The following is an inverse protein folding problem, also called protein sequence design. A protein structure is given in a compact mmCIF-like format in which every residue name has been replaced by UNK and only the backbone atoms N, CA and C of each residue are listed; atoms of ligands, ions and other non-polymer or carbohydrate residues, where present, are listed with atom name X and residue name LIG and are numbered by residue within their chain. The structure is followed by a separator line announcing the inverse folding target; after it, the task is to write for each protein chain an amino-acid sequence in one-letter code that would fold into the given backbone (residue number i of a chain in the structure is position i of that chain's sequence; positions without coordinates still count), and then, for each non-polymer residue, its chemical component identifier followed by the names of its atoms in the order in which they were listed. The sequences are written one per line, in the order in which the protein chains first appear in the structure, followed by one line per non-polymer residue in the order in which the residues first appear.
data_IF_378159804437
#
_entry.id   IF_378159804437
#
_cell.length_a   1.000
_cell.length_b   1.000
_cell.length_c   1.000
_cell.angle_alpha   90.00
_cell.angle_beta   90.00
_cell.angle_gamma   90.00
#
_symmetry.space_group_name_H-M   'P 1'
#
loop_
_entity.id
_entity.type
_entity.pdbx_description
1 polymer ?
#
# COMPACT_ATOMS: atom_id res chain seq x y z
N UNK A 1 -5.87 2.56 13.52
CA UNK A 1 -6.30 4.10 12.84
C UNK A 1 -7.16 3.81 12.20
N UNK A 2 -7.86 2.72 11.09
CA UNK A 2 -9.04 2.68 10.25
C UNK A 2 -10.22 2.12 10.95
N UNK A 3 -10.17 2.57 11.91
CA UNK A 3 -11.62 2.22 12.78
C UNK A 3 -12.34 3.41 13.25
N UNK A 4 -11.59 4.40 12.94
CA UNK A 4 -11.50 5.74 14.17
C UNK A 4 -12.37 6.44 12.79
N UNK A 5 -13.35 7.64 12.87
CA UNK A 5 -13.97 8.71 12.31
C UNK A 5 -12.94 9.78 11.44
N UNK A 6 -12.89 10.17 10.34
CA UNK A 6 -11.66 10.87 9.42
C UNK A 6 -11.17 12.33 11.03
N UNK A 7 -12.11 12.71 11.77
CA UNK A 7 -12.40 13.72 12.75
C UNK A 7 -11.06 13.45 14.38
N UNK A 8 -11.82 11.72 14.53
CA UNK A 8 -10.91 11.76 15.61
C UNK A 8 -9.73 11.16 15.10
N UNK A 9 -9.51 11.00 14.24
CA UNK A 9 -8.11 10.35 13.78
C UNK A 9 -7.49 11.68 13.15
N UNK A 10 -7.62 12.91 13.09
CA UNK A 10 -7.04 14.02 13.10
C UNK A 10 -6.84 14.84 14.27
N UNK A 11 -7.49 14.42 15.30
CA UNK A 11 -7.71 14.94 16.34
C UNK A 11 -6.36 13.83 17.66
N UNK A 12 -6.93 12.85 17.97
CA UNK A 12 -6.73 11.81 18.34
C UNK A 12 -4.83 11.15 17.88
N UNK A 13 -5.04 11.00 16.47
CA UNK A 13 -3.80 9.98 15.97
C UNK A 13 -2.95 10.33 15.27
N UNK A 14 -3.47 11.58 13.91
CA UNK A 14 -2.69 12.39 12.88
C UNK A 14 -1.03 13.01 13.69
N UNK A 15 -1.52 13.67 14.98
CA UNK A 15 -0.32 14.41 15.46
C UNK A 15 0.57 14.00 15.85
N UNK A 16 0.33 12.76 16.33
CA UNK A 16 1.33 11.78 16.82
C UNK A 16 2.14 11.02 15.58
N UNK A 17 1.61 10.42 14.86
CA UNK A 17 2.10 10.08 13.33
C UNK A 17 3.11 11.04 12.99
N UNK A 18 2.90 12.68 12.69
CA UNK A 18 3.50 13.42 11.80
C UNK A 18 4.78 13.84 12.83
N UNK A 19 4.49 13.69 14.48
CA UNK A 19 5.29 14.03 15.25
C UNK A 19 6.54 13.32 15.48
N UNK A 20 6.20 11.89 15.38
CA UNK A 20 7.45 10.68 15.15
C UNK A 20 7.79 10.72 13.82
N UNK A 21 7.38 10.86 13.00
CA UNK A 21 8.19 11.17 11.47
C UNK A 21 8.82 12.67 11.67
N UNK A 22 9.03 13.54 12.15
CA UNK A 22 9.35 14.74 12.06
C UNK A 22 10.74 14.56 13.25
N UNK A 23 10.88 14.04 13.86
CA UNK A 23 11.60 13.34 14.85
C UNK A 23 12.62 12.68 13.86
N UNK A 24 12.31 11.27 13.20
CA UNK A 24 12.98 10.46 12.85
C UNK A 24 13.66 10.99 11.49
N UNK A 25 13.30 12.19 10.87
CA UNK A 25 13.42 12.56 9.62
C UNK A 25 15.36 12.83 9.72
N UNK A 26 15.81 13.30 10.89
CA UNK A 26 17.42 13.72 10.98
C UNK A 26 18.26 12.44 10.50
N UNK A 27 17.49 11.17 10.74
CA UNK A 27 17.79 9.65 10.21
C UNK A 27 18.41 9.37 9.10
N UNK A 28 17.57 10.36 7.95
CA UNK A 28 17.95 10.15 6.40
C UNK A 28 17.60 8.82 5.82
N UNK A 29 16.65 7.65 6.90
CA UNK A 29 15.77 6.91 6.16
C UNK A 29 14.53 7.06 6.20
N UNK A 30 13.93 6.33 4.79
CA UNK A 30 12.83 6.43 4.10
C UNK A 30 11.55 5.99 5.24
N UNK A 31 10.43 6.69 4.87
CA UNK A 31 9.71 6.35 5.99
C UNK A 31 8.38 5.61 5.42
N UNK A 32 7.57 4.61 5.23
CA UNK A 32 6.25 3.57 4.96
C UNK A 32 5.46 4.61 6.11
N UNK A 33 3.90 4.85 5.84
CA UNK A 33 3.04 4.84 6.32
C UNK A 33 2.10 4.31 6.08
N UNK A 34 1.91 3.19 6.84
CA UNK A 34 0.25 2.33 6.57
C UNK A 34 -0.79 2.25 7.77
N UNK A 35 -2.14 2.96 7.10
CA UNK A 35 -2.98 2.30 8.30
C UNK A 35 -3.95 1.92 7.31
N UNK A 36 -4.35 0.74 8.51
CA UNK A 36 -5.32 -0.53 8.02
C UNK A 36 -6.92 0.26 7.72
N UNK A 37 -6.96 -0.50 6.84
CA UNK A 37 -8.26 0.55 6.63
C UNK A 37 -8.64 2.06 6.13
N UNK A 38 -7.32 2.31 5.84
CA UNK A 38 -7.18 3.05 5.46
C UNK A 38 -7.32 4.62 4.25
N UNK A 39 -8.30 3.74 3.54
CA UNK A 39 -8.96 4.52 2.54
C UNK A 39 -9.89 5.62 2.63
N UNK A 40 -10.63 6.05 3.52
CA UNK A 40 -10.65 7.58 4.85
C UNK A 40 -10.10 8.43 4.91
N UNK A 41 -8.80 8.14 5.12
CA UNK A 41 -7.70 8.92 5.84
C UNK A 41 -6.59 8.86 5.20
N UNK A 42 -6.86 8.74 3.65
CA UNK A 42 -5.78 8.84 2.74
C UNK A 42 -5.37 10.32 2.98
N UNK A 43 -6.14 11.04 2.84
CA UNK A 43 -5.48 12.75 3.11
C UNK A 43 -4.40 12.72 4.02
N UNK A 44 -4.85 12.37 5.09
CA UNK A 44 -3.83 12.27 6.20
C UNK A 44 -2.89 11.90 5.73
N UNK A 45 -3.06 10.53 5.37
CA UNK A 45 -1.37 9.92 5.06
C UNK A 45 -0.43 10.43 3.98
N UNK A 46 -1.23 11.10 3.17
CA UNK A 46 -0.42 11.80 2.35
C UNK A 46 0.17 13.01 3.01
N UNK A 47 -0.19 13.64 4.06
CA UNK A 47 -0.06 14.84 4.83
C UNK A 47 0.74 14.24 5.70
N UNK A 48 1.11 13.11 6.47
CA UNK A 48 2.08 12.32 7.50
C UNK A 48 3.72 12.91 7.52
N UNK A 49 3.94 13.24 6.55
CA UNK A 49 5.77 13.26 6.42
C UNK A 49 6.24 12.02 5.76
N UNK A 50 5.33 10.98 5.87
CA UNK A 50 5.92 9.93 5.35
C UNK A 50 6.61 9.73 3.80
N UNK A 51 7.00 9.15 3.02
CA UNK A 51 8.01 8.89 2.04
C UNK A 51 6.92 8.40 0.58
N UNK A 52 6.72 7.00 1.52
CA UNK A 52 5.78 6.19 1.35
C UNK A 52 4.17 5.93 1.52
N UNK A 53 3.60 5.93 1.28
CA UNK A 53 2.38 5.48 1.73
C UNK A 53 1.52 4.30 1.55
N UNK A 54 1.98 3.20 2.34
CA UNK A 54 0.99 2.01 2.45
C UNK A 54 -0.26 1.79 2.24
N UNK A 55 -0.74 0.76 1.34
CA UNK A 55 -1.92 1.06 1.05
C UNK A 55 -2.90 -0.53 1.34
N UNK A 56 -3.91 -0.76 1.66
CA UNK A 56 -4.66 -1.55 1.64
C UNK A 56 -5.39 -1.77 0.25
N UNK A 57 -5.74 -3.26 0.50
CA UNK A 57 -6.34 -3.66 -1.41
C UNK A 57 -8.01 -2.81 -1.07
N UNK A 58 -8.47 -2.50 -0.40
CA UNK A 58 -10.21 -1.78 -0.05
C UNK A 58 -9.73 -0.28 -0.64
N UNK A 59 -8.93 -0.07 -1.46
CA UNK A 59 -9.23 1.43 -2.48
C UNK A 59 -8.34 0.75 -4.28
N UNK A 60 -8.96 1.09 -4.69
CA UNK A 60 -8.09 1.17 -6.31
C UNK A 60 -6.44 1.91 -6.01
N UNK A 61 -5.50 1.24 -6.52
CA UNK A 61 -4.14 2.02 -6.56
C UNK A 61 -4.42 3.36 -7.23
N UNK A 62 -4.82 3.20 -8.59
CA UNK A 62 -4.80 4.50 -9.55
C UNK A 62 -5.62 5.89 -8.99
N UNK A 63 -6.66 5.29 -7.73
CA UNK A 63 -7.39 6.26 -7.08
C UNK A 63 -6.37 7.23 -6.12
N UNK A 64 -6.00 5.87 -5.69
CA UNK A 64 -5.11 6.76 -4.06
C UNK A 64 -3.79 7.42 -5.25
N UNK A 65 -3.55 6.92 -5.97
CA UNK A 65 -1.91 7.81 -6.52
C UNK A 65 -2.66 9.23 -6.49
N UNK A 66 -3.80 9.56 -6.97
CA UNK A 66 -3.96 10.66 -7.44
C UNK A 66 -4.41 11.65 -6.40
N UNK A 67 -4.79 10.88 -5.08
CA UNK A 67 -4.97 11.05 -3.62
C UNK A 67 -4.03 11.93 -3.01
N UNK A 68 -2.81 10.91 -3.28
CA UNK A 68 -1.42 10.97 -2.42
C UNK A 68 -0.59 11.98 -3.04
N UNK A 69 -0.69 12.24 -4.43
CA UNK A 69 0.06 13.29 -4.69
C UNK A 69 1.77 12.63 -5.16
N UNK A 70 2.44 13.45 -4.76
CA UNK A 70 3.66 13.17 -5.13
C UNK A 70 4.56 12.23 -4.28
N UNK A 71 4.01 11.32 -3.54
CA UNK A 71 4.30 10.30 -2.74
C UNK A 71 4.55 8.94 -3.34
N UNK A 72 5.29 8.04 -3.06
CA UNK A 72 5.58 6.88 -3.35
C UNK A 72 4.46 6.21 -2.89
N UNK A 73 3.88 4.81 -3.29
CA UNK A 73 2.91 4.14 -2.75
C UNK A 73 3.33 2.76 -2.83
N UNK A 74 3.14 2.04 -0.99
CA UNK A 74 3.31 0.49 -1.25
C UNK A 74 1.90 -0.15 -1.45
N UNK A 75 1.43 -1.06 -2.16
CA UNK A 75 0.82 -2.24 -1.76
C UNK A 75 -0.09 -2.63 -2.99
N UNK A 76 -1.02 -2.90 -3.51
CA UNK A 76 -2.30 -3.37 -2.33
C UNK A 76 -2.76 -4.32 -3.29
N UNK A 77 -2.06 -5.43 -3.41
CA UNK A 77 -3.09 -6.94 -4.01
C UNK A 77 -3.72 -7.16 -3.03
N UNK A 78 -5.43 -7.62 -3.26
CA UNK A 78 -6.03 -8.18 -2.22
C UNK A 78 -5.36 -9.81 -1.57
N UNK A 79 -4.57 -9.80 -0.18
CA UNK A 79 -4.30 -11.22 0.21
C UNK A 79 -5.08 -12.65 -0.32
N UNK A 80 -6.18 -12.29 -0.34
CA UNK A 80 -7.36 -13.81 -1.48
C UNK A 80 -7.36 -13.96 -2.60
N UNK A 81 -6.44 -12.53 -3.54
CA UNK A 81 -5.66 -12.91 -4.91
C UNK A 81 -4.82 -14.09 -4.59
N UNK A 82 -4.09 -14.78 -3.88
CA UNK A 82 -2.95 -16.01 -3.54
C UNK A 82 -4.22 -17.46 -3.41
N UNK A 83 -5.49 -17.24 -3.63
CA UNK A 83 -6.38 -18.33 -3.76
C UNK A 83 -6.20 -18.55 -4.87
N UNK A 84 -6.44 -17.64 -5.70
CA UNK A 84 -6.88 -18.01 -7.29
C UNK A 84 -6.02 -18.77 -8.14
N UNK A 85 -6.53 -19.24 -8.91
CA UNK A 85 -5.12 -20.43 -9.88
C UNK A 85 -4.10 -19.22 -10.49
N UNK A 86 -2.86 -19.84 -10.97
CA UNK A 86 -2.01 -18.72 -11.11
C UNK A 86 -2.74 -17.50 -12.26
N UNK A 87 -3.09 -18.11 -13.24
CA UNK A 87 -3.87 -17.27 -14.83
C UNK A 87 -4.25 -16.44 -14.04
N UNK A 88 -5.49 -16.64 -13.08
CA UNK A 88 -5.97 -15.37 -12.66
C UNK A 88 -5.03 -14.50 -11.38
N UNK A 89 -4.89 -14.89 -10.65
CA UNK A 89 -3.28 -14.05 -10.08
C UNK A 89 -2.57 -13.12 -10.78
N UNK A 90 -1.79 -13.89 -12.26
CA UNK A 90 -0.74 -13.12 -12.79
C UNK A 90 -1.98 -11.88 -13.69
N UNK A 91 -3.00 -12.21 -13.92
CA UNK A 91 -3.82 -10.95 -14.54
C UNK A 91 -4.18 -9.89 -13.66
N UNK A 92 -4.56 -10.07 -11.97
CA UNK A 92 -4.71 -9.31 -11.30
C UNK A 92 -2.95 -8.50 -10.91
N UNK A 93 -2.36 -8.97 -11.02
CA UNK A 93 -1.02 -8.62 -10.81
C UNK A 93 -0.67 -7.63 -12.12
N UNK A 94 -0.50 -8.14 -13.63
CA UNK A 94 -0.33 -7.36 -14.50
C UNK A 94 -1.68 -5.53 -14.37
N UNK A 95 -2.58 -6.01 -14.13
CA UNK A 95 -3.87 -4.61 -13.86
C UNK A 95 -3.00 -3.82 -12.62
N UNK A 96 -2.89 -4.14 -11.67
CA UNK A 96 -2.50 -3.73 -10.92
C UNK A 96 -0.67 -3.04 -10.85
N UNK A 97 0.03 -3.34 -11.79
CA UNK A 97 1.09 -2.65 -12.27
C UNK A 97 1.06 -1.70 -13.37
N UNK A 98 -0.25 -2.02 -14.35
CA UNK A 98 -0.94 -0.86 -15.22
C UNK A 98 -1.49 0.01 -13.66
N UNK A 99 -1.91 0.11 -13.15
CA UNK A 99 -2.94 1.05 -12.70
C UNK A 99 -1.77 1.44 -11.81
N UNK A 100 -1.03 1.50 -11.16
CA UNK A 100 0.61 1.88 -10.24
C UNK A 100 1.27 2.49 -11.56
N UNK A 101 1.01 2.77 -12.96
CA UNK A 101 2.21 3.28 -13.20
C UNK A 101 2.59 4.25 -13.69
N UNK A 102 1.19 4.65 -12.91
CA UNK A 102 1.71 6.60 -12.69
C UNK A 102 2.33 7.35 -11.17
N UNK A 103 2.65 5.83 -10.36
CA UNK A 103 2.88 6.54 -9.18
C UNK A 103 4.31 7.11 -9.28
N UNK A 104 5.03 7.88 -8.19
CA UNK A 104 6.17 8.53 -8.38
C UNK A 104 7.53 7.59 -7.84
N UNK A 105 6.85 6.54 -7.26
CA UNK A 105 7.16 4.97 -7.33
C UNK A 105 6.32 4.04 -6.53
N UNK A 106 6.34 2.36 -6.72
CA UNK A 106 6.00 1.65 -6.24
C UNK A 106 6.28 0.51 -6.04
N UNK A 107 5.81 0.16 -4.72
CA UNK A 107 6.55 -1.33 -4.08
C UNK A 107 5.40 -2.35 -3.70
N UNK A 108 5.82 -2.99 -4.75
CA UNK A 108 4.57 -4.19 -4.60
C UNK A 108 4.84 -4.74 -3.37
N UNK A 109 3.11 -5.11 -2.99
CA UNK A 109 3.02 -5.97 -1.49
C UNK A 109 1.64 -6.37 -2.16
N UNK A 110 1.37 -7.33 -0.85
CA UNK A 110 -0.57 -7.46 -0.40
C UNK A 110 -0.19 -6.27 0.47
N UNK A 111 -1.95 -6.02 0.16
CA UNK A 111 -2.26 -4.76 0.82
C UNK A 111 -2.69 -5.31 2.68
N UNK A 112 -2.36 -6.16 3.08
CA UNK A 112 -2.89 -6.47 4.26
C UNK A 112 -1.61 -8.45 4.46
N UNK A 113 -1.59 -8.67 5.90
CA UNK A 113 -0.67 -10.06 5.57
C UNK A 113 -1.31 -10.86 5.06
N UNK A 114 -0.65 -11.92 4.65
CA UNK A 114 -0.75 -13.38 3.93
C UNK A 114 -1.91 -14.12 4.66
N UNK A 115 -2.75 -14.51 4.31
CA UNK A 115 -3.81 -15.46 4.90
C UNK A 115 -3.09 -17.07 5.90
N UNK A 116 -3.48 -17.46 6.67
CA UNK A 116 -2.82 -18.48 7.17
C UNK A 116 -2.42 -19.28 6.39
N UNK A 117 -3.92 -19.52 5.51
CA UNK A 117 -4.10 -21.05 4.83
C UNK A 117 -3.43 -20.82 3.24
N UNK A 118 -2.85 -19.82 3.11
CA UNK A 118 -2.44 -19.52 1.75
C UNK A 118 -1.21 -20.55 1.67
N UNK A 119 -1.11 -21.09 0.48
CA UNK A 119 -0.01 -22.61 0.47
C UNK A 119 1.04 -21.48 -0.18
N UNK A 120 2.46 -22.15 0.10
CA UNK A 120 3.51 -21.33 0.04
C UNK A 120 4.13 -20.93 -1.38
N UNK A 121 3.80 -21.91 -1.84
CA UNK A 121 3.96 -22.04 -3.65
C UNK A 121 3.35 -20.91 -4.13
N UNK A 122 2.04 -20.21 -4.08
CA UNK A 122 1.47 -19.15 -4.05
C UNK A 122 2.08 -17.87 -4.30
N UNK A 123 2.80 -17.86 -2.79
CA UNK A 123 3.45 -17.00 -2.68
C UNK A 123 4.79 -16.61 -3.29
N UNK A 124 5.60 -17.98 -3.64
CA UNK A 124 6.36 -17.88 -4.93
C UNK A 124 5.81 -17.68 -5.88
N UNK A 125 4.63 -17.80 -6.85
CA UNK A 125 4.16 -17.56 -7.89
C UNK A 125 3.69 -16.18 -8.22
N UNK A 126 3.76 -15.28 -7.18
CA UNK A 126 3.19 -13.79 -6.64
C UNK A 126 4.65 -13.49 -6.99
N UNK A 127 5.73 -13.74 -6.51
CA UNK A 127 6.82 -13.26 -6.40
C UNK A 127 7.60 -13.20 -8.04
N UNK A 128 7.46 -15.06 -8.48
CA UNK A 128 8.02 -14.64 -9.69
C UNK A 128 7.21 -14.02 -10.78
N UNK A 129 6.14 -13.79 -10.52
CA UNK A 129 4.75 -12.97 -11.97
C UNK A 129 5.68 -11.51 -11.90
N UNK A 130 5.28 -11.22 -10.03
CA UNK A 130 5.89 -9.70 -9.85
C UNK A 130 7.22 -9.63 -10.38
N UNK A 131 8.34 -10.20 -10.91
CA UNK A 131 9.28 -9.68 -11.36
C UNK A 131 9.67 -10.03 -12.61
N UNK A 132 8.55 -11.10 -13.15
CA UNK A 132 8.65 -10.93 -14.53
C UNK A 132 7.82 -10.18 -15.61
N UNK A 133 6.90 -9.69 -14.74
CA UNK A 133 5.67 -8.39 -15.07
C UNK A 133 6.21 -7.08 -14.99
N UNK A 134 7.02 -6.71 -14.05
CA UNK A 134 7.57 -5.50 -14.09
C UNK A 134 8.70 -5.32 -14.55
N UNK A 135 9.29 -6.04 -15.33
CA UNK A 135 10.22 -5.67 -16.33
C UNK A 135 9.70 -4.78 -17.24
N UNK A 136 11.07 -3.72 -17.29
CA UNK A 136 9.91 -2.84 -18.86
C UNK A 136 11.26 -2.62 -19.55
#
# INVERSE_FOLDING_TARGET
AGILAPCDHEAYAFPYVQHIIEALKPSGVPFIYFANNGATLLDYSARSGADVIGLDWRINIGDAIQRVGDKAVQGNIDPFSLMLPEKKLRARIQRLLDDASQAKGHIFNLGHGIHQFTPPEQARILVDAVHELSRR
#
